data_IF_735062535030
#
_entry.id   IF_735062535030
#
_cell.length_a   1.000
_cell.length_b   1.000
_cell.length_c   1.000
_cell.angle_alpha   90.00
_cell.angle_beta   90.00
_cell.angle_gamma   90.00
#
_symmetry.space_group_name_H-M   'P 1'
#
loop_
_entity.id
_entity.type
_entity.pdbx_description
1 polymer ?
#
# COMPACT_ATOMS: atom_id res chain seq x y z
N UNK A 1 11.27 -4.78 12.31
CA UNK A 1 10.89 -4.81 10.69
C UNK A 1 10.67 -3.68 9.68
N UNK A 2 10.77 -2.88 9.99
CA UNK A 2 10.41 -2.02 9.31
C UNK A 2 11.71 -1.47 8.06
N UNK A 3 12.90 -1.25 8.77
CA UNK A 3 14.19 -1.36 8.08
C UNK A 3 14.28 -2.50 7.04
N UNK A 4 13.98 -3.99 7.15
CA UNK A 4 13.77 -5.03 6.45
C UNK A 4 12.74 -4.53 5.32
N UNK A 5 11.88 -3.53 5.18
CA UNK A 5 10.98 -3.34 4.25
C UNK A 5 11.00 -2.43 3.64
N UNK A 6 12.11 -1.42 4.39
CA UNK A 6 12.32 -0.43 3.55
C UNK A 6 11.57 1.38 4.11
N UNK A 7 10.59 0.48 5.27
CA UNK A 7 9.50 1.62 5.65
C UNK A 7 10.43 2.97 6.86
N UNK A 8 9.88 3.83 6.46
CA UNK A 8 10.52 4.57 7.83
C UNK A 8 10.30 4.01 9.53
N UNK A 9 11.18 4.60 10.00
CA UNK A 9 11.42 3.90 11.18
C UNK A 9 10.41 4.53 12.74
N UNK A 10 10.57 5.88 12.46
CA UNK A 10 9.82 6.76 13.05
C UNK A 10 8.94 7.14 12.94
N UNK A 11 8.52 6.44 12.34
CA UNK A 11 6.92 7.44 11.59
C UNK A 11 5.34 6.37 11.95
N UNK A 12 4.20 6.73 11.68
CA UNK A 12 2.81 5.96 11.80
C UNK A 12 2.98 5.45 10.47
N UNK A 13 2.68 3.54 10.57
CA UNK A 13 2.23 2.88 9.35
C UNK A 13 1.07 2.33 9.23
N UNK A 14 0.10 2.73 8.40
CA UNK A 14 -1.00 2.01 7.65
C UNK A 14 -0.78 0.79 6.63
N UNK A 15 -0.76 -0.40 7.30
CA UNK A 15 -0.61 -1.58 6.47
C UNK A 15 -1.88 -1.98 6.19
N UNK A 16 -1.77 -2.11 4.07
CA UNK A 16 -2.75 -2.89 3.71
C UNK A 16 -2.11 -4.22 3.14
N UNK A 17 -2.85 -5.11 4.00
CA UNK A 17 -1.71 -6.55 3.26
C UNK A 17 -3.03 -7.32 2.13
N UNK A 18 -2.58 -8.17 1.43
CA UNK A 18 -3.26 -8.68 0.69
C UNK A 18 -2.92 -8.91 -0.98
N UNK A 19 -3.98 -9.41 -1.95
CA UNK A 19 -3.34 -9.24 -3.42
C UNK A 19 -4.13 -8.02 -3.70
N UNK A 20 -4.05 -7.27 -4.55
CA UNK A 20 -4.36 -6.00 -5.33
C UNK A 20 -5.84 -6.44 -6.16
N UNK A 21 -7.01 -6.41 -5.84
CA UNK A 21 -8.26 -6.09 -6.27
C UNK A 21 -9.34 -5.42 -6.03
N UNK A 22 -10.21 -5.13 -7.31
CA UNK A 22 -11.33 -3.82 -7.31
C UNK A 22 -11.79 -4.16 -5.35
N UNK A 23 -12.57 -4.89 -5.07
CA UNK A 23 -13.29 -5.38 -3.90
C UNK A 23 -12.55 -5.06 -3.23
N UNK A 24 -10.84 -4.65 -2.93
CA UNK A 24 -10.64 -4.55 -1.57
C UNK A 24 -10.00 -2.52 -1.25
N UNK A 25 -10.63 -1.62 -2.43
CA UNK A 25 -10.77 -0.57 -2.31
C UNK A 25 -9.54 0.36 -1.77
N UNK A 26 -8.42 -0.19 -2.46
CA UNK A 26 -7.47 0.65 -2.01
C UNK A 26 -7.32 2.40 -2.60
N UNK A 27 -7.88 2.27 -3.49
CA UNK A 27 -8.48 3.53 -4.15
C UNK A 27 -9.10 4.73 -2.99
N UNK A 28 -9.82 3.98 -2.57
CA UNK A 28 -10.55 5.00 -1.32
C UNK A 28 -8.97 4.70 -0.17
N UNK A 29 -8.64 3.73 0.14
CA UNK A 29 -7.93 4.26 1.42
C UNK A 29 -6.96 5.15 1.05
N UNK A 30 -6.39 5.11 -0.48
CA UNK A 30 -5.64 6.68 -0.96
C UNK A 30 -6.48 7.68 -0.76
N UNK A 31 -7.65 7.73 -0.87
CA UNK A 31 -8.73 8.81 -0.76
C UNK A 31 -8.67 9.49 0.70
N UNK A 32 -8.55 8.37 1.72
CA UNK A 32 -8.83 8.48 2.97
C UNK A 32 -6.79 8.93 3.41
N UNK A 33 -6.09 8.65 2.91
CA UNK A 33 -4.60 9.04 3.28
C UNK A 33 -4.38 10.46 3.23
N UNK A 34 -4.91 11.24 2.08
CA UNK A 34 -5.06 12.77 1.48
C UNK A 34 -5.53 12.98 3.10
N UNK A 35 -7.11 12.66 3.65
CA UNK A 35 -7.06 13.60 4.65
C UNK A 35 -6.64 13.61 5.60
N UNK A 36 -6.11 12.02 6.07
CA UNK A 36 -5.44 11.87 7.52
C UNK A 36 -4.11 12.49 7.56
N UNK A 37 -3.35 12.96 6.12
CA UNK A 37 -2.25 13.89 5.77
C UNK A 37 -2.20 15.34 6.04
N UNK A 38 -3.80 15.55 6.53
CA UNK A 38 -3.68 17.25 6.81
C UNK A 38 -3.80 17.50 8.42
N UNK A 39 -4.09 16.46 8.93
CA UNK A 39 -3.66 16.60 10.23
C UNK A 39 -2.63 15.68 10.81
N UNK A 40 -2.11 14.43 10.09
CA UNK A 40 -1.01 14.01 10.28
C UNK A 40 0.05 14.15 9.85
N UNK A 41 1.27 14.87 9.45
CA UNK A 41 2.02 14.95 8.72
C UNK A 41 3.29 13.90 8.35
N UNK A 42 3.38 12.53 9.34
CA UNK A 42 4.08 11.47 9.34
C UNK A 42 3.38 10.40 9.18
N UNK A 43 2.61 10.19 8.14
CA UNK A 43 2.03 8.99 8.21
C UNK A 43 2.68 8.72 6.37
N UNK A 44 2.12 7.04 6.55
CA UNK A 44 2.72 6.52 5.23
C UNK A 44 1.74 5.05 4.93
N UNK A 45 1.50 4.84 4.54
CA UNK A 45 0.80 4.08 3.37
C UNK A 45 1.76 2.73 3.29
N UNK A 46 1.85 2.13 3.80
CA UNK A 46 2.41 0.14 3.19
C UNK A 46 1.41 -0.45 2.53
N UNK A 47 1.55 -0.72 0.90
CA UNK A 47 0.49 -1.78 0.23
C UNK A 47 1.73 -2.96 -0.06
N UNK A 48 1.34 -3.48 1.27
CA UNK A 48 2.27 -5.09 1.39
C UNK A 48 0.95 -6.27 0.76
N UNK A 49 1.51 -5.76 -0.90
CA UNK A 49 0.49 -6.78 -1.75
C UNK A 49 0.95 -6.55 -3.23
N UNK A 50 0.45 -7.34 -4.01
CA UNK A 50 0.51 -7.23 -5.62
C UNK A 50 -0.39 -7.84 -6.43
N UNK A 51 -0.55 -8.18 -8.06
CA UNK A 51 -1.20 -8.74 -8.27
C UNK A 51 -1.29 -10.66 -7.70
N UNK A 52 -2.17 -11.30 -8.13
CA UNK A 52 -2.38 -12.95 -8.01
C UNK A 52 -1.30 -13.01 -9.16
N UNK A 53 -1.14 -14.69 -9.11
CA UNK A 53 -0.77 -15.62 -9.99
C UNK A 53 -1.78 -15.80 -11.54
N UNK A 54 -3.09 -15.16 -10.84
CA UNK A 54 -4.14 -15.69 -11.77
C UNK A 54 -5.06 -14.38 -11.61
N UNK A 55 -4.15 -13.22 -11.52
CA UNK A 55 -4.60 -11.89 -11.80
C UNK A 55 -5.71 -11.94 -13.13
N UNK A 56 -6.87 -11.41 -13.36
CA UNK A 56 -7.58 -11.00 -14.37
C UNK A 56 -7.19 -9.60 -15.04
N UNK A 57 -7.66 -9.71 -16.18
CA UNK A 57 -7.47 -8.20 -16.67
C UNK A 57 -7.99 -6.82 -16.35
N UNK A 58 -8.75 -7.37 -15.52
CA UNK A 58 -9.94 -6.34 -14.81
C UNK A 58 -8.68 -5.86 -13.04
N UNK A 59 -8.18 -7.04 -12.75
CA UNK A 59 -7.56 -6.64 -11.43
C UNK A 59 -6.16 -5.99 -11.84
N UNK A 60 -5.71 -6.49 -12.81
CA UNK A 60 -4.02 -5.19 -13.87
C UNK A 60 -4.60 -3.73 -13.91
N UNK A 61 -5.73 -3.59 -14.47
CA UNK A 61 -5.91 -2.61 -14.89
C UNK A 61 -6.34 -1.30 -13.59
N UNK A 62 -7.40 -2.47 -12.69
CA UNK A 62 -6.80 -1.37 -11.19
C UNK A 62 -5.46 -1.21 -10.70
N UNK A 63 -4.66 -1.85 -10.96
CA UNK A 63 -3.24 -1.86 -10.02
C UNK A 63 -3.23 -0.77 -10.64
N UNK A 64 -3.04 -0.52 -12.46
CA UNK A 64 -2.53 0.24 -13.06
C UNK A 64 -3.25 1.69 -12.75
N UNK A 65 -4.65 1.64 -12.72
CA UNK A 65 -5.18 2.98 -11.85
C UNK A 65 -5.11 3.53 -10.54
N UNK A 66 -4.66 2.57 -9.42
CA UNK A 66 -3.82 2.80 -8.34
C UNK A 66 -2.81 3.59 -8.60
N UNK A 67 -1.76 3.05 -9.32
CA UNK A 67 -0.55 3.89 -9.52
C UNK A 67 -0.61 5.15 -9.89
N UNK A 68 -1.87 5.47 -10.88
CA UNK A 68 -2.13 6.48 -11.50
C UNK A 68 -2.67 7.75 -10.30
N UNK A 69 -3.64 7.04 -9.56
CA UNK A 69 -4.18 7.92 -8.60
C UNK A 69 -3.57 8.36 -7.15
N UNK A 70 -2.25 7.60 -6.97
CA UNK A 70 -1.31 7.38 -6.33
C UNK A 70 -0.16 8.93 -6.87
N UNK A 71 -0.23 9.47 -8.22
CA UNK A 71 0.48 10.67 -8.60
C UNK A 71 -0.38 11.62 -8.97
N UNK A 72 -2.00 11.47 -9.55
CA UNK A 72 -2.88 12.30 -9.23
C UNK A 72 -2.66 13.24 -7.78
N UNK A 73 -3.21 12.12 -6.48
CA UNK A 73 -2.81 12.72 -5.50
C UNK A 73 -1.61 13.10 -4.68
N UNK A 74 -0.78 13.52 -5.46
CA UNK A 74 0.81 13.45 -5.26
C UNK A 74 1.32 12.55 -3.77
N UNK A 75 0.51 11.41 -3.66
CA UNK A 75 1.13 10.50 -2.63
C UNK A 75 2.42 9.86 -2.69
N UNK A 76 3.27 9.62 -3.40
CA UNK A 76 4.03 9.26 -3.88
C UNK A 76 5.74 9.10 -2.95
N UNK A 77 5.52 9.96 -1.58
CA UNK A 77 5.93 10.43 -0.75
C UNK A 77 5.71 9.66 0.52
N UNK A 78 4.11 9.18 0.65
CA UNK A 78 3.63 8.52 1.55
C UNK A 78 2.99 7.32 1.46
N UNK A 79 2.95 6.79 0.18
CA UNK A 79 2.93 5.21 -0.31
C UNK A 79 3.85 4.51 -1.02
N UNK A 80 4.18 3.23 -0.02
CA UNK A 80 5.39 2.37 0.26
C UNK A 80 4.57 1.09 -0.66
N UNK A 81 4.71 1.22 -2.28
CA UNK A 81 3.50 0.25 -3.16
C UNK A 81 4.86 -0.35 -4.10
N UNK A 82 5.41 -1.80 -3.84
CA UNK A 82 6.34 -2.11 -4.32
C UNK A 82 5.77 -3.16 -5.32
N UNK A 83 4.59 -3.53 -5.46
CA UNK A 83 3.18 -4.52 -6.25
C UNK A 83 3.55 -5.68 -6.26
N UNK A 84 4.40 -6.18 -5.20
CA UNK A 84 5.19 -7.49 -5.38
C UNK A 84 4.20 -8.61 -4.31
N UNK A 85 4.28 -9.86 -4.87
CA UNK A 85 3.89 -10.60 -3.64
C UNK A 85 4.78 -10.99 -2.53
N UNK A 86 4.12 -11.14 -1.22
CA UNK A 86 5.25 -11.66 0.18
C UNK A 86 4.68 -12.93 0.38
N UNK A 87 5.39 -13.95 1.05
CA UNK A 87 5.59 -15.17 1.57
C UNK A 87 4.87 -15.42 2.25
N UNK A 88 4.60 -16.26 3.13
CA UNK A 88 3.70 -16.20 4.67
C UNK A 88 4.66 -16.07 5.95
N UNK A 89 6.29 -16.62 5.54
CA UNK A 89 7.36 -16.09 6.27
C UNK A 89 7.63 -14.63 6.38
N UNK A 90 7.27 -13.68 5.60
CA UNK A 90 7.23 -12.10 5.99
C UNK A 90 5.82 -11.82 7.06
N UNK A 91 4.86 -12.53 6.60
CA UNK A 91 3.91 -11.73 7.47
C UNK A 91 3.74 -11.56 8.88
N UNK A 92 4.68 -12.21 9.91
CA UNK A 92 4.86 -11.54 10.72
C UNK A 92 6.01 -10.42 11.19
N UNK A 93 6.61 -10.15 9.86
CA UNK A 93 7.32 -9.01 10.19
C UNK A 93 6.65 -7.63 9.39
N UNK A 94 5.63 -8.31 7.90
CA UNK A 94 4.76 -7.00 7.56
C UNK A 94 3.57 -6.67 9.38
N UNK A 95 2.73 -7.18 9.67
CA UNK A 95 2.03 -6.95 11.17
C UNK A 95 2.70 -6.18 12.00
N UNK A 96 3.99 -6.73 12.16
CA UNK A 96 4.83 -5.87 13.21
C UNK A 96 5.53 -4.53 12.83
N UNK A 97 5.30 -4.23 11.21
CA UNK A 97 5.49 -2.90 10.92
C UNK A 97 4.93 -1.93 10.74
N UNK A 98 3.25 -1.92 11.17
CA UNK A 98 2.11 -1.05 11.36
C UNK A 98 2.30 -1.21 12.86
#
# INVERSE_FOLDING_TARGET
SRKRLGLPVDAKILLMFGFIKPHKCLHIVLEALVEILKEFKDVYLFVAGGLAPTASKKDADYAESVSKRIEELELQKNVVYPNKFFPNEDVPYLLRAS
#
